data_IF_670399079642
#
_entry.id   IF_670399079642
#
_cell.length_a   1.000
_cell.length_b   1.000
_cell.length_c   1.000
_cell.angle_alpha   90.00
_cell.angle_beta   90.00
_cell.angle_gamma   90.00
#
_symmetry.space_group_name_H-M   'P 1'
#
loop_
_entity.id
_entity.type
_entity.pdbx_description
1 polymer ?
#
# COMPACT_ATOMS: atom_id res chain seq x y z
N UNK A 1 -31.87 20.28 -29.65
CA UNK A 1 -31.42 20.18 -31.40
C UNK A 1 -30.01 20.85 -31.25
N UNK A 2 -28.83 21.73 -30.06
CA UNK A 2 -27.91 21.96 -30.04
C UNK A 2 -26.64 21.51 -29.30
N UNK A 3 -27.01 20.16 -28.98
CA UNK A 3 -26.42 19.09 -28.14
C UNK A 3 -25.74 18.08 -28.95
N UNK A 4 -26.66 17.41 -29.51
CA UNK A 4 -26.04 15.94 -30.53
C UNK A 4 -25.43 16.80 -31.85
N UNK A 5 -24.94 17.81 -32.09
CA UNK A 5 -24.53 18.36 -32.97
C UNK A 5 -22.92 18.25 -32.97
N UNK A 6 -22.84 18.85 -31.64
CA UNK A 6 -21.68 19.11 -31.14
C UNK A 6 -20.76 17.62 -30.53
N UNK A 7 -21.47 16.66 -29.94
CA UNK A 7 -21.16 15.07 -29.85
C UNK A 7 -20.53 14.44 -31.14
N UNK A 8 -21.80 14.52 -32.12
CA UNK A 8 -21.36 14.20 -33.26
C UNK A 8 -20.03 15.02 -34.27
N UNK A 9 -19.67 15.97 -33.90
CA UNK A 9 -18.14 16.73 -34.12
C UNK A 9 -17.23 16.17 -33.74
N UNK A 10 -17.24 15.97 -32.03
CA UNK A 10 -16.38 15.20 -31.73
C UNK A 10 -16.10 13.89 -31.79
N UNK A 11 -17.30 12.98 -31.59
CA UNK A 11 -16.80 11.40 -32.22
C UNK A 11 -16.41 11.45 -33.74
N UNK A 12 -16.86 11.81 -34.71
CA UNK A 12 -15.96 12.37 -35.72
C UNK A 12 -13.82 12.84 -35.72
N UNK A 13 -14.18 13.81 -35.25
CA UNK A 13 -12.64 13.91 -34.82
C UNK A 13 -11.74 13.15 -34.09
N UNK A 14 -12.27 12.28 -33.32
CA UNK A 14 -12.22 11.04 -32.36
C UNK A 14 -11.84 9.82 -33.37
N UNK A 15 -12.67 9.45 -34.12
CA UNK A 15 -12.30 8.73 -34.88
C UNK A 15 -11.49 8.81 -35.97
N UNK A 16 -11.55 10.11 -36.55
CA UNK A 16 -9.82 10.59 -37.16
C UNK A 16 -8.74 10.38 -36.40
N UNK A 17 -8.58 10.55 -35.65
CA UNK A 17 -7.09 10.12 -34.77
C UNK A 17 -6.72 9.20 -34.56
N UNK A 18 -8.15 7.81 -34.07
CA UNK A 18 -7.96 6.87 -34.30
C UNK A 18 -7.26 5.83 -35.31
N UNK A 19 -7.72 6.32 -36.63
CA UNK A 19 -7.81 6.06 -38.19
C UNK A 19 -6.01 6.84 -38.21
N UNK A 20 -5.52 7.66 -37.82
CA UNK A 20 -4.27 8.01 -38.25
C UNK A 20 -3.20 7.28 -37.39
N UNK A 21 -3.64 6.99 -36.07
CA UNK A 21 -2.68 6.07 -35.13
C UNK A 21 -2.33 4.86 -35.57
N UNK A 22 -3.81 3.95 -36.20
CA UNK A 22 -3.42 3.18 -36.68
C UNK A 22 -2.70 3.16 -38.21
N UNK A 23 -3.37 3.37 -38.81
CA UNK A 23 -2.03 4.12 -40.03
C UNK A 23 -0.86 4.00 -39.99
N UNK A 24 -0.17 4.89 -38.96
CA UNK A 24 1.17 4.86 -38.56
C UNK A 24 1.86 4.05 -37.71
N UNK A 25 0.92 3.01 -37.02
CA UNK A 25 0.88 1.54 -36.55
C UNK A 25 1.38 0.75 -37.90
N UNK A 26 0.30 0.95 -39.14
CA UNK A 26 0.83 0.02 -40.19
C UNK A 26 1.84 0.20 -40.78
N UNK A 27 2.49 1.65 -41.06
CA UNK A 27 3.60 2.19 -41.83
C UNK A 27 4.49 1.63 -41.12
N UNK A 28 4.84 0.65 -39.83
CA UNK A 28 6.13 0.08 -39.39
C UNK A 28 5.94 -1.02 -39.27
N UNK A 29 5.74 -1.35 -40.20
CA UNK A 29 5.34 -2.94 -40.58
C UNK A 29 5.38 -3.46 -42.37
N UNK A 30 6.50 -2.65 -42.96
CA UNK A 30 6.68 -2.73 -44.27
C UNK A 30 8.02 -4.00 -44.21
N UNK A 31 7.98 -4.82 -44.16
CA UNK A 31 8.19 -6.53 -44.22
C UNK A 31 7.17 -7.53 -43.64
N UNK A 32 6.38 -7.88 -44.78
CA UNK A 32 5.89 -9.52 -45.11
C UNK A 32 4.33 -9.27 -45.63
N UNK A 33 5.16 -10.29 -46.75
CA UNK A 33 4.86 -10.70 -48.44
C UNK A 33 3.01 -10.80 -47.98
N UNK A 34 2.09 -9.60 -49.05
CA UNK A 34 0.89 -10.15 -49.84
C UNK A 34 0.50 -12.18 -49.86
N UNK A 35 -0.80 -11.92 -49.31
CA UNK A 35 -1.69 -12.83 -49.84
C UNK A 35 -2.99 -11.90 -50.08
N UNK A 36 -4.03 -11.93 -50.58
CA UNK A 36 -5.12 -11.73 -50.81
C UNK A 36 -6.02 -12.62 -50.48
N UNK A 37 -6.88 -12.59 -49.31
CA UNK A 37 -8.07 -13.15 -49.48
C UNK A 37 -9.09 -12.29 -48.31
N UNK A 38 -10.33 -12.06 -49.03
CA UNK A 38 -11.25 -11.91 -48.30
C UNK A 38 -11.76 -12.40 -46.61
N UNK A 39 -12.51 -10.94 -46.17
CA UNK A 39 -13.23 -10.90 -44.97
C UNK A 39 -13.87 -12.02 -44.07
N UNK A 40 -12.51 -12.84 -43.48
CA UNK A 40 -12.79 -14.03 -42.29
C UNK A 40 -11.91 -13.75 -41.18
N UNK A 41 -10.88 -12.51 -41.68
CA UNK A 41 -9.76 -12.34 -40.76
C UNK A 41 -10.40 -11.45 -40.02
N UNK A 42 -11.30 -10.04 -40.11
CA UNK A 42 -11.88 -9.23 -39.84
C UNK A 42 -12.67 -9.24 -38.81
N UNK A 43 -13.45 -10.36 -39.00
CA UNK A 43 -14.67 -11.32 -37.89
C UNK A 43 -13.77 -11.83 -37.16
N UNK A 44 -12.85 -12.72 -37.61
CA UNK A 44 -11.64 -13.13 -36.65
C UNK A 44 -11.06 -12.66 -35.27
N UNK A 45 -10.88 -11.18 -36.02
CA UNK A 45 -10.11 -10.30 -34.72
C UNK A 45 -11.41 -9.67 -34.30
N UNK A 46 -12.59 -9.79 -34.44
CA UNK A 46 -13.89 -9.37 -33.09
C UNK A 46 -13.79 -10.51 -32.42
N UNK A 47 -13.37 -11.22 -32.04
CA UNK A 47 -13.64 -13.00 -31.03
C UNK A 47 -12.38 -12.74 -30.83
N UNK A 48 -11.44 -12.43 -30.98
CA UNK A 48 -10.01 -12.61 -30.49
C UNK A 48 -9.39 -10.99 -30.45
N UNK A 49 -9.74 -10.00 -30.44
CA UNK A 49 -10.20 -8.77 -29.33
C UNK A 49 -9.59 -9.36 -27.40
N UNK A 50 -8.91 -9.45 -27.16
CA UNK A 50 -8.95 -9.11 -25.58
C UNK A 50 -9.57 -8.38 -25.12
N UNK A 51 -10.20 -7.68 -25.09
CA UNK A 51 -10.94 -6.18 -23.92
C UNK A 51 -9.60 -5.24 -23.52
N UNK A 52 -9.47 -4.54 -24.92
CA UNK A 52 -8.25 -3.61 -25.30
C UNK A 52 -9.62 -2.64 -24.04
N UNK A 53 -9.95 -2.70 -23.08
CA UNK A 53 -10.01 -1.39 -22.53
C UNK A 53 -9.38 -0.80 -22.31
N UNK A 54 -9.26 -0.02 -23.30
CA UNK A 54 -8.55 1.80 -23.12
C UNK A 54 -7.96 1.95 -21.85
N UNK A 55 -7.41 1.77 -20.78
CA UNK A 55 -7.10 2.16 -19.66
C UNK A 55 -8.14 3.26 -18.96
N UNK A 56 -8.96 3.23 -18.76
CA UNK A 56 -10.11 3.08 -18.05
C UNK A 56 -9.35 4.30 -17.09
N UNK A 57 -8.70 5.44 -16.57
CA UNK A 57 -7.85 6.10 -15.84
C UNK A 57 -8.26 5.43 -14.55
N UNK A 58 -8.11 4.63 -13.93
CA UNK A 58 -9.07 3.53 -12.59
C UNK A 58 -8.39 4.39 -11.38
N UNK A 59 -7.54 5.33 -11.29
CA UNK A 59 -7.57 6.44 -10.42
C UNK A 59 -7.31 7.85 -11.18
N UNK A 60 -8.48 8.39 -10.32
CA UNK A 60 -8.21 9.68 -10.63
C UNK A 60 -7.02 10.83 -9.51
N UNK A 61 -6.19 11.71 -9.97
CA UNK A 61 -5.11 12.75 -9.76
C UNK A 61 -5.35 13.61 -9.73
N UNK A 62 -4.05 15.10 -8.97
CA UNK A 62 -4.15 15.79 -9.43
C UNK A 62 -2.52 16.15 -9.81
N UNK A 63 -2.53 17.72 -10.33
CA UNK A 63 -1.15 17.73 -10.24
C UNK A 63 -0.80 19.02 -9.54
N UNK A 64 0.32 19.37 -8.61
CA UNK A 64 0.11 20.48 -7.58
C UNK A 64 1.92 20.90 -7.95
N UNK A 65 2.53 21.70 -7.64
CA UNK A 65 3.46 22.21 -7.40
C UNK A 65 4.44 20.89 -8.51
N UNK A 66 4.37 20.78 -9.52
CA UNK A 66 5.38 19.92 -10.52
C UNK A 66 4.93 18.43 -10.18
N UNK A 67 4.38 18.10 -8.73
CA UNK A 67 4.45 16.70 -8.39
C UNK A 67 3.00 16.10 -8.72
N UNK A 68 2.77 14.86 -8.92
CA UNK A 68 1.40 14.47 -8.80
C UNK A 68 0.92 13.34 -7.76
N UNK A 69 -0.22 13.52 -7.45
CA UNK A 69 -1.12 12.47 -6.71
C UNK A 69 -2.16 12.17 -7.18
N UNK A 70 -2.08 11.18 -6.29
CA UNK A 70 -3.41 9.76 -6.71
C UNK A 70 -4.13 9.69 -5.66
N UNK A 71 -5.38 10.53 -5.97
CA UNK A 71 -6.24 11.15 -5.06
C UNK A 71 -7.77 10.12 -5.04
N UNK A 72 -8.01 9.11 -5.77
CA UNK A 72 -8.81 8.58 -5.49
C UNK A 72 -8.55 7.07 -6.57
N UNK A 73 -9.38 5.75 -6.47
CA UNK A 73 -9.30 4.86 -7.10
C UNK A 73 -10.55 4.76 -7.45
N UNK A 74 -10.78 4.71 -8.25
CA UNK A 74 -12.26 4.06 -8.59
C UNK A 74 -12.58 2.72 -9.27
N UNK A 75 -11.67 1.67 -10.12
CA UNK A 75 -11.26 0.48 -10.41
C UNK A 75 -11.75 -0.09 -9.48
N UNK A 76 -12.07 -1.49 -10.10
CA UNK A 76 -12.70 -2.73 -9.32
C UNK A 76 -11.75 -3.71 -8.96
N UNK A 77 -10.60 -3.38 -9.75
CA UNK A 77 -9.89 -4.64 -9.80
C UNK A 77 -9.14 -5.23 -8.75
N UNK A 78 -8.70 -6.22 -8.78
CA UNK A 78 -8.10 -7.09 -7.35
C UNK A 78 -6.74 -6.87 -7.39
N UNK A 79 -6.26 -7.18 -8.47
CA UNK A 79 -4.73 -6.63 -8.78
C UNK A 79 -4.51 -5.47 -9.64
N UNK A 80 -4.05 -4.47 -8.68
CA UNK A 80 -3.83 -3.22 -9.21
C UNK A 80 -2.26 -3.06 -9.49
N UNK A 81 -1.97 -2.47 -10.61
CA UNK A 81 -0.82 -1.81 -10.88
C UNK A 81 -0.76 -0.42 -11.27
N UNK A 82 -0.54 0.25 -10.40
CA UNK A 82 -0.29 1.46 -10.23
C UNK A 82 0.86 1.89 -11.54
N UNK A 83 0.15 3.23 -12.64
CA UNK A 83 0.83 3.30 -13.50
C UNK A 83 2.52 3.76 -13.16
N UNK A 84 3.75 3.84 -13.73
CA UNK A 84 5.15 4.26 -13.12
C UNK A 84 4.99 5.87 -13.13
N UNK A 85 4.40 6.64 -14.36
CA UNK A 85 4.60 7.80 -14.55
C UNK A 85 2.88 8.30 -15.28
N UNK A 86 2.63 9.13 -15.20
CA UNK A 86 1.37 10.07 -15.68
C UNK A 86 1.74 11.69 -16.32
N UNK A 87 1.50 11.99 -17.78
CA UNK A 87 1.97 13.06 -18.16
C UNK A 87 3.73 12.88 -18.14
N UNK A 88 4.15 12.37 -18.08
CA UNK A 88 5.85 11.90 -18.21
C UNK A 88 6.23 12.13 -16.76
N UNK A 89 5.33 12.38 -15.51
CA UNK A 89 5.92 12.51 -13.90
C UNK A 89 5.72 11.29 -13.53
N UNK A 90 6.50 11.05 -12.10
CA UNK A 90 6.00 10.18 -11.61
C UNK A 90 5.06 10.29 -10.21
N UNK A 91 4.20 9.48 -9.67
CA UNK A 91 3.30 9.36 -8.64
C UNK A 91 4.44 9.95 -7.68
N UNK A 92 4.16 11.03 -6.89
CA UNK A 92 4.28 11.62 -5.63
C UNK A 92 4.02 10.89 -4.43
N UNK A 93 2.49 10.58 -4.24
CA UNK A 93 2.06 9.98 -3.18
C UNK A 93 0.91 9.79 -3.00
N UNK A 94 0.42 8.84 -2.55
CA UNK A 94 -1.30 8.34 -2.52
C UNK A 94 -2.07 9.42 -1.65
N UNK A 95 -3.18 9.70 -1.62
CA UNK A 95 -3.73 11.33 -0.64
C UNK A 95 -4.72 10.15 -0.19
N UNK A 96 -5.52 10.88 0.89
CA UNK A 96 -6.11 10.26 1.67
C UNK A 96 -7.20 9.69 1.38
N UNK A 97 -7.60 8.60 1.95
CA UNK A 97 -8.40 7.92 1.16
C UNK A 97 -8.64 7.34 -0.35
N UNK A 98 -7.45 7.49 -1.20
CA UNK A 98 -7.43 7.53 -2.40
C UNK A 98 -8.13 5.74 -2.48
N UNK A 99 -7.73 4.63 -1.44
CA UNK A 99 -7.68 3.48 -1.53
C UNK A 99 -9.05 2.60 -0.60
N UNK A 100 -9.88 3.73 -0.17
CA UNK A 100 -10.50 3.16 1.27
C UNK A 100 -11.27 2.43 0.80
N UNK A 101 -11.80 1.67 1.54
CA UNK A 101 -12.54 0.25 1.85
C UNK A 101 -12.84 -0.20 -0.13
N UNK A 102 -11.83 -0.39 -0.44
CA UNK A 102 -11.61 -0.73 -1.91
C UNK A 102 -11.27 -2.59 -1.82
N UNK A 103 -11.72 -2.99 -2.72
CA UNK A 103 -11.35 -4.97 -2.98
C UNK A 103 -10.44 -5.07 -3.32
N UNK A 104 -9.28 -4.54 -3.62
CA UNK A 104 -7.86 -5.16 -3.91
C UNK A 104 -7.65 -6.13 -2.97
N UNK A 105 -6.58 -6.98 -3.70
CA UNK A 105 -5.75 -8.38 -3.22
C UNK A 105 -4.43 -8.26 -3.16
N UNK A 106 -3.98 -7.56 -4.73
CA UNK A 106 -2.73 -7.28 -4.73
C UNK A 106 -2.27 -6.06 -4.89
N UNK A 107 -1.70 -5.19 -4.89
CA UNK A 107 -1.22 -3.41 -4.90
C UNK A 107 0.32 -3.45 -5.69
N UNK A 108 0.79 -3.12 -6.05
CA UNK A 108 2.05 -2.71 -6.61
C UNK A 108 2.26 -1.24 -6.72
N UNK A 109 2.85 -0.44 -5.73
CA UNK A 109 3.13 1.01 -5.72
C UNK A 109 4.01 1.28 -6.55
N UNK A 110 4.50 2.00 -7.44
CA UNK A 110 5.40 2.23 -8.44
C UNK A 110 6.38 3.33 -8.00
N UNK A 111 7.53 3.60 -8.30
CA UNK A 111 8.67 3.97 -8.10
C UNK A 111 8.41 5.58 -8.09
N UNK A 112 9.01 6.55 -7.05
CA UNK A 112 8.57 8.21 -6.86
C UNK A 112 7.65 7.91 -5.94
N UNK A 113 6.88 6.97 -5.43
CA UNK A 113 5.83 7.59 -4.89
C UNK A 113 6.57 7.43 -3.28
N UNK A 114 6.75 8.67 -2.96
CA UNK A 114 7.59 8.96 -1.48
C UNK A 114 6.18 9.12 0.33
N UNK A 115 4.70 9.03 0.05
CA UNK A 115 3.98 9.11 1.19
C UNK A 115 2.90 8.20 0.77
N UNK A 116 2.03 7.55 1.31
CA UNK A 116 0.92 6.97 1.49
C UNK A 116 0.37 7.80 2.68
N UNK A 117 -0.69 8.56 2.62
CA UNK A 117 -1.43 9.53 3.15
C UNK A 117 -2.31 8.63 4.25
N UNK A 118 -2.78 9.87 5.34
CA UNK A 118 -4.19 9.35 6.21
C UNK A 118 -5.09 8.35 5.65
N UNK A 119 -5.57 6.92 6.11
CA UNK A 119 -6.05 6.65 5.46
C UNK A 119 -6.28 5.76 4.16
N UNK A 120 -5.05 6.25 3.69
CA UNK A 120 -4.86 5.77 2.18
C UNK A 120 -5.45 4.46 1.63
N UNK A 121 -5.06 3.26 2.23
CA UNK A 121 -6.25 1.57 2.54
C UNK A 121 -6.87 1.13 3.71
N UNK A 122 -7.30 1.94 3.99
CA UNK A 122 -8.44 2.26 5.75
C UNK A 122 -8.87 0.92 4.53
N UNK A 123 -9.82 0.06 5.12
CA UNK A 123 -10.75 -1.11 4.92
C UNK A 123 -10.25 -1.92 3.76
N UNK A 124 -9.49 -1.71 3.36
CA UNK A 124 -9.14 -2.92 2.25
C UNK A 124 -8.95 -4.31 2.33
N UNK A 125 -10.07 -4.58 2.98
CA UNK A 125 -9.78 -5.88 3.98
C UNK A 125 -9.57 -7.46 3.51
N UNK A 126 -9.78 -7.69 2.02
CA UNK A 126 -9.07 -8.02 1.18
C UNK A 126 -7.66 -8.23 0.54
N UNK A 127 -6.61 -6.85 0.84
CA UNK A 127 -5.50 -6.55 0.58
C UNK A 127 -5.20 -7.94 1.04
N UNK A 128 -3.69 -8.59 0.70
CA UNK A 128 -3.44 -9.43 0.89
C UNK A 128 -1.87 -8.99 0.60
N UNK A 129 -1.32 -8.29 -0.41
CA UNK A 129 -0.04 -8.24 -1.14
C UNK A 129 0.27 -7.15 -1.35
N UNK A 130 1.24 -6.09 -0.74
CA UNK A 130 1.43 -4.82 -1.28
C UNK A 130 2.96 -4.87 -1.23
N UNK A 131 3.66 -4.03 -2.81
CA UNK A 131 4.82 -3.98 -2.72
C UNK A 131 5.11 -2.59 -2.94
N UNK A 132 6.08 -2.06 -1.83
CA UNK A 132 6.36 -0.49 -2.02
C UNK A 132 7.36 -0.28 -2.74
N UNK A 133 7.16 0.48 -3.55
CA UNK A 133 9.01 1.26 -3.86
C UNK A 133 9.68 1.52 -2.82
N UNK A 134 11.35 1.75 -3.02
CA UNK A 134 12.32 2.28 -2.05
C UNK A 134 11.83 3.72 -1.88
N UNK A 135 11.66 3.96 -2.79
CA UNK A 135 10.89 5.86 -2.55
C UNK A 135 10.14 6.45 -1.34
N UNK A 136 9.67 4.84 -0.84
CA UNK A 136 8.73 5.58 0.17
C UNK A 136 9.23 5.58 1.37
N UNK A 137 8.91 6.75 1.98
CA UNK A 137 9.36 7.35 3.60
C UNK A 137 8.65 7.28 4.57
N UNK A 138 7.17 7.48 4.12
CA UNK A 138 5.96 7.63 4.91
C UNK A 138 5.19 7.04 4.98
N UNK A 139 4.29 6.08 6.32
CA UNK A 139 2.93 5.80 5.79
C UNK A 139 2.72 6.25 7.02
N UNK A 140 1.18 7.01 6.34
CA UNK A 140 0.19 8.19 7.22
C UNK A 140 -0.63 7.02 8.36
N UNK A 141 -1.11 7.70 9.04
CA UNK A 141 -1.91 7.60 9.91
C UNK A 141 -3.36 6.90 9.81
N UNK A 142 -3.60 5.89 10.07
CA UNK A 142 -4.54 4.54 9.89
C UNK A 142 -4.27 3.82 8.42
N UNK A 143 -2.81 4.39 7.29
CA UNK A 143 -2.61 3.73 6.33
C UNK A 143 -3.46 2.64 6.06
N UNK A 144 -2.98 1.62 6.67
CA UNK A 144 -3.74 0.25 6.31
C UNK A 144 -4.32 -0.49 7.77
N UNK A 145 -5.13 0.51 8.07
CA UNK A 145 -6.16 0.43 9.20
C UNK A 145 -6.96 -0.52 9.25
N UNK A 146 -7.33 -1.53 9.63
CA UNK A 146 -8.19 -2.79 8.94
C UNK A 146 -8.00 -3.86 7.58
N UNK A 147 -6.76 -3.76 7.24
CA UNK A 147 -6.79 -4.83 5.95
C UNK A 147 -5.98 -5.78 6.84
N UNK A 148 -7.42 -6.52 7.00
CA UNK A 148 -7.46 -8.12 7.65
C UNK A 148 -7.36 -9.15 6.47
N UNK A 149 -7.04 -8.91 5.58
CA UNK A 149 -6.35 -9.92 4.35
C UNK A 149 -5.24 -10.09 4.62
N UNK A 150 -3.96 -8.91 4.92
CA UNK A 150 -2.60 -8.98 4.92
C UNK A 150 -2.10 -9.69 6.13
N UNK A 151 -1.17 -10.70 5.39
CA UNK A 151 -0.63 -11.48 6.29
C UNK A 151 0.66 -11.19 6.24
N UNK A 152 1.30 -11.15 5.28
CA UNK A 152 2.75 -10.22 5.71
C UNK A 152 2.74 -9.58 4.85
N UNK A 153 3.56 -8.17 5.12
CA UNK A 153 4.25 -6.65 4.61
C UNK A 153 5.58 -6.65 4.61
N UNK A 154 6.49 -6.45 3.25
CA UNK A 154 7.73 -6.17 3.32
C UNK A 154 7.75 -4.78 3.72
N UNK A 155 7.78 -3.83 4.76
CA UNK A 155 8.20 -2.50 4.67
C UNK A 155 9.58 -2.16 4.02
N UNK A 156 9.95 -0.97 3.24
CA UNK A 156 10.60 -0.47 2.91
C UNK A 156 12.19 0.03 4.14
N UNK A 157 12.99 -0.38 3.58
CA UNK A 157 14.39 0.16 4.25
C UNK A 157 14.26 1.44 3.98
N UNK A 158 14.20 2.42 3.85
CA UNK A 158 14.06 3.95 3.55
C UNK A 158 12.95 4.89 4.24
N UNK A 159 11.81 3.81 4.96
CA UNK A 159 10.48 4.11 5.97
C UNK A 159 11.33 5.24 6.94
N UNK A 160 10.70 6.00 7.22
CA UNK A 160 11.34 7.16 8.32
C UNK A 160 9.87 6.90 9.20
N UNK A 161 8.89 7.14 9.24
CA UNK A 161 7.81 7.33 9.62
C UNK A 161 6.57 6.32 9.41
N UNK A 162 5.93 5.71 10.18
CA UNK A 162 5.01 4.37 10.68
C UNK A 162 4.22 5.74 11.32
N UNK A 163 2.83 6.51 10.97
CA UNK A 163 2.20 6.86 12.24
C UNK A 163 1.38 6.24 12.48
N UNK A 164 0.34 7.22 13.75
CA UNK A 164 -0.69 6.44 14.73
C UNK A 164 -1.49 5.53 14.13
N UNK A 165 -1.97 3.92 14.35
CA UNK A 165 -2.87 3.18 13.74
C UNK A 165 -2.60 2.57 12.94
N UNK A 166 -1.28 3.19 11.89
CA UNK A 166 -1.05 2.61 10.66
C UNK A 166 -1.44 1.15 10.11
N UNK A 167 -1.13 -0.10 11.18
CA UNK A 167 -1.43 -0.90 10.91
C UNK A 167 -2.81 -1.64 12.00
N UNK A 168 -3.06 -0.77 11.98
CA UNK A 168 -4.10 -1.49 13.54
C UNK A 168 -5.46 -2.16 12.70
N UNK A 169 -5.55 -2.53 13.30
CA UNK A 169 -6.64 -4.15 12.72
C UNK A 169 -6.16 -5.11 11.60
N UNK A 170 -4.65 -5.30 11.04
CA UNK A 170 -4.63 -6.21 10.52
C UNK A 170 -4.46 -7.37 11.07
N UNK A 171 -5.89 -7.96 11.36
CA UNK A 171 -6.18 -9.54 12.05
C UNK A 171 -5.09 -10.34 11.43
N UNK A 172 -5.02 -10.77 10.37
CA UNK A 172 -3.74 -11.44 10.07
C UNK A 172 -2.53 -11.72 9.70
N UNK A 173 -2.08 -10.13 10.11
CA UNK A 173 -0.48 -10.06 9.89
C UNK A 173 0.02 -11.28 11.07
N UNK A 174 1.02 -11.79 10.69
CA UNK A 174 1.84 -12.78 11.84
C UNK A 174 3.20 -12.34 11.95
N UNK A 175 3.78 -11.56 11.24
CA UNK A 175 5.34 -11.40 11.45
C UNK A 175 5.62 -9.75 11.06
N UNK A 176 6.15 -9.01 11.22
CA UNK A 176 6.59 -7.77 11.09
C UNK A 176 8.19 -7.40 11.39
N UNK A 177 8.97 -6.63 10.59
CA UNK A 177 10.34 -6.29 11.04
C UNK A 177 10.14 -5.04 10.59
N UNK A 178 10.31 -3.58 11.64
CA UNK A 178 10.30 -2.88 11.60
C UNK A 178 11.87 -2.11 11.08
N UNK A 179 11.72 -0.68 9.63
CA UNK A 179 12.95 -0.51 9.39
C UNK A 179 13.90 0.08 10.40
N UNK A 180 14.89 0.38 10.06
CA UNK A 180 16.27 0.66 11.02
C UNK A 180 16.18 2.35 10.96
N UNK A 181 15.66 3.31 10.48
CA UNK A 181 15.23 4.53 10.29
C UNK A 181 13.95 5.06 11.63
N UNK A 182 13.02 3.83 11.96
CA UNK A 182 11.81 4.28 13.05
C UNK A 182 12.47 4.39 13.95
N UNK A 183 12.73 5.52 14.81
CA UNK A 183 12.75 5.79 16.23
C UNK A 183 11.29 5.99 16.92
N UNK A 184 10.34 5.59 16.72
CA UNK A 184 9.54 5.69 17.30
C UNK A 184 8.11 4.23 16.82
N UNK A 185 7.44 3.69 17.91
CA UNK A 185 6.27 2.85 17.62
C UNK A 185 5.33 3.77 17.92
N UNK A 186 4.10 4.59 17.20
CA UNK A 186 3.57 5.24 17.55
C UNK A 186 2.04 4.62 17.88
N UNK A 187 1.21 5.53 18.74
CA UNK A 187 -0.43 4.62 18.94
C UNK A 187 -1.05 4.07 18.18
N UNK A 188 -1.00 2.85 19.13
CA UNK A 188 -2.27 1.80 18.19
C UNK A 188 -1.43 1.44 17.12
N UNK A 189 -0.31 1.38 16.52
CA UNK A 189 0.17 0.90 15.56
C UNK A 189 0.11 -0.46 14.96
N UNK A 190 -0.06 -1.58 15.80
CA UNK A 190 0.11 -2.46 15.57
C UNK A 190 -1.27 -2.97 16.48
N UNK A 191 -1.94 -2.37 17.20
CA UNK A 191 -3.39 -2.70 18.30
C UNK A 191 -4.40 -3.42 17.16
N UNK A 192 -4.57 -4.74 17.75
CA UNK A 192 -5.70 -5.52 17.10
C UNK A 192 -5.09 -6.55 16.43
N UNK A 193 -3.63 -6.63 15.97
CA UNK A 193 -2.91 -7.14 15.04
C UNK A 193 -3.22 -8.52 15.95
N UNK A 194 -4.10 -9.77 15.84
CA UNK A 194 -4.34 -10.20 16.67
C UNK A 194 -3.64 -11.73 16.39
N UNK A 195 -3.24 -12.03 15.34
CA UNK A 195 -2.27 -13.41 14.67
C UNK A 195 -1.06 -12.97 14.88
N UNK A 196 -0.54 -11.90 15.23
CA UNK A 196 0.74 -11.21 15.24
C UNK A 196 1.94 -11.86 16.20
N UNK A 197 2.85 -12.80 15.60
CA UNK A 197 3.62 -13.25 16.52
C UNK A 197 4.85 -13.54 16.80
N UNK A 198 5.60 -12.59 15.54
CA UNK A 198 6.64 -11.88 15.78
C UNK A 198 6.76 -10.74 15.12
N UNK A 199 7.46 -9.54 16.03
CA UNK A 199 7.84 -8.69 15.87
C UNK A 199 9.65 -8.17 16.10
N UNK A 200 10.29 -7.71 15.22
CA UNK A 200 11.33 -7.19 15.15
C UNK A 200 11.36 -5.83 15.20
N UNK A 201 12.30 -5.40 16.55
CA UNK A 201 12.17 -3.89 16.61
C UNK A 201 13.77 -3.87 16.48
N UNK A 202 14.25 -2.77 15.89
CA UNK A 202 15.74 -2.61 15.39
C UNK A 202 16.08 -1.41 16.93
N UNK A 203 17.45 -1.30 17.01
CA UNK A 203 17.78 -0.76 17.80
C UNK A 203 17.70 0.82 17.98
N UNK A 204 17.46 1.38 16.71
CA UNK A 204 16.74 2.91 16.51
C UNK A 204 15.77 3.12 17.06
N UNK A 205 15.03 2.35 17.44
CA UNK A 205 13.80 3.02 18.55
C UNK A 205 14.06 3.22 20.17
N UNK A 206 13.36 4.17 20.00
CA UNK A 206 13.93 4.99 21.26
C UNK A 206 12.42 5.10 22.25
N UNK A 207 10.92 4.93 21.63
CA UNK A 207 9.42 4.93 22.17
C UNK A 207 8.64 3.84 21.69
N UNK A 208 8.22 3.52 21.73
CA UNK A 208 6.40 2.52 21.93
C UNK A 208 5.96 3.46 22.51
N UNK A 209 4.59 4.03 21.90
CA UNK A 209 3.65 4.96 22.50
C UNK A 209 2.22 3.99 22.90
N UNK A 210 1.26 4.31 23.02
CA UNK A 210 0.25 3.93 23.93
C UNK A 210 -0.37 2.97 22.99
N UNK A 211 -0.70 1.78 23.38
CA UNK A 211 -1.75 0.46 23.19
C UNK A 211 -1.18 -0.06 21.73
N UNK A 212 0.28 0.81 21.11
CA UNK A 212 0.55 0.25 19.88
C UNK A 212 0.62 -1.48 19.79
N UNK A 213 0.74 -2.49 20.81
CA UNK A 213 0.75 -3.77 20.90
C UNK A 213 -0.31 -3.95 21.40
N UNK A 214 -1.58 -3.04 21.88
CA UNK A 214 -2.89 -3.72 22.29
C UNK A 214 -3.80 -4.87 21.73
N UNK A 215 -4.26 -5.81 22.48
CA UNK A 215 -4.89 -6.91 22.21
C UNK A 215 -4.04 -7.75 21.08
N UNK A 216 -2.49 -7.58 20.42
CA UNK A 216 -2.18 -8.73 20.02
C UNK A 216 -1.98 -10.24 20.53
N UNK A 217 -2.97 -10.55 20.78
CA UNK A 217 -3.12 -11.75 21.41
C UNK A 217 -1.84 -13.25 21.39
N UNK A 218 -1.50 -13.28 20.38
CA UNK A 218 -1.41 -14.54 20.01
C UNK A 218 0.68 -14.19 20.02
N UNK A 219 1.03 -12.87 19.91
CA UNK A 219 2.11 -12.28 20.22
C UNK A 219 3.29 -12.97 21.75
N UNK A 220 3.70 -14.28 21.60
CA UNK A 220 4.26 -15.00 22.64
C UNK A 220 5.69 -14.57 22.88
N UNK A 221 6.58 -13.47 22.14
CA UNK A 221 7.95 -12.72 22.61
C UNK A 221 8.18 -11.70 22.02
N UNK A 222 7.98 -10.46 22.42
CA UNK A 222 9.03 -9.17 21.96
C UNK A 222 10.45 -9.21 22.34
N UNK A 223 11.53 -8.73 21.47
CA UNK A 223 12.81 -8.35 21.94
C UNK A 223 12.60 -6.91 21.94
N UNK A 224 12.83 -6.14 22.95
CA UNK A 224 12.81 -4.91 23.19
C UNK A 224 14.26 -4.26 23.58
N UNK A 225 14.86 -3.49 22.70
CA UNK A 225 16.29 -3.10 22.96
C UNK A 225 16.30 -2.27 23.85
N UNK A 226 17.41 -1.89 24.46
CA UNK A 226 17.89 -0.94 25.31
C UNK A 226 18.18 0.74 24.96
N UNK A 227 17.90 0.71 23.50
CA UNK A 227 17.33 2.24 23.26
C UNK A 227 15.83 2.60 23.72
N UNK A 228 15.37 1.88 24.04
CA UNK A 228 14.06 2.08 24.26
C UNK A 228 13.80 2.61 25.82
N UNK A 229 13.47 3.94 25.97
CA UNK A 229 13.80 4.49 27.19
C UNK A 229 12.09 4.88 27.70
N UNK A 230 10.79 4.62 26.64
CA UNK A 230 9.92 5.14 27.07
C UNK A 230 8.92 3.91 26.10
N UNK A 231 7.42 2.91 27.14
CA UNK A 231 6.95 2.28 26.78
C UNK A 231 5.39 2.89 27.62
N UNK A 232 4.86 2.97 26.47
CA UNK A 232 3.31 3.80 26.55
C UNK A 232 2.33 3.05 27.55
N UNK A 233 1.16 3.52 27.93
CA UNK A 233 0.11 3.18 28.88
C UNK A 233 -0.05 1.60 28.16
N UNK A 234 -0.48 0.54 28.59
CA UNK A 234 -1.51 -0.44 28.32
C UNK A 234 -0.89 -0.92 27.19
N UNK A 235 0.28 -0.96 26.45
CA UNK A 235 0.99 -1.69 24.80
C UNK A 235 0.54 -2.65 25.40
N UNK A 236 0.78 -3.64 26.13
CA UNK A 236 0.82 -5.27 26.21
C UNK A 236 -0.31 -5.70 26.84
N UNK A 237 -1.60 -4.51 27.02
CA UNK A 237 -3.18 -5.33 27.07
C UNK A 237 -3.83 -6.39 26.59
N UNK A 238 -3.91 -6.91 27.09
CA UNK A 238 -4.79 -8.48 26.24
C UNK A 238 -3.58 -8.96 25.82
N UNK A 239 -1.95 -9.02 26.12
CA UNK A 239 -1.58 -10.21 25.19
C UNK A 239 -0.80 -11.23 25.98
N UNK A 240 -2.02 -12.27 26.35
CA UNK A 240 -1.90 -13.25 27.81
C UNK A 240 -0.79 -14.05 27.80
N UNK A 241 0.00 -14.24 26.49
CA UNK A 241 1.17 -15.19 26.44
C UNK A 241 2.61 -14.81 26.53
N UNK A 242 2.23 -13.37 26.16
CA UNK A 242 4.08 -12.16 26.31
C UNK A 242 4.91 -12.14 27.03
N UNK A 243 5.75 -12.89 26.48
CA UNK A 243 7.72 -13.01 27.10
C UNK A 243 7.88 -11.44 27.04
N UNK A 244 8.34 -10.34 27.12
CA UNK A 244 9.34 -9.46 27.18
C UNK A 244 10.80 -9.72 27.31
N UNK A 245 11.71 -10.05 26.28
CA UNK A 245 12.97 -10.44 26.18
C UNK A 245 13.88 -9.00 25.60
N UNK A 246 14.70 -8.61 26.79
CA UNK A 246 15.19 -7.54 27.20
C UNK A 246 16.84 -7.30 27.92
N UNK A 247 17.86 -6.26 27.92
CA UNK A 247 19.02 -5.95 28.31
C UNK A 247 18.62 -5.99 29.61
N UNK A 248 18.81 -6.59 30.72
CA UNK A 248 19.20 -6.25 32.18
C UNK A 248 19.48 -4.60 32.52
N UNK A 249 18.47 -4.05 33.55
CA UNK A 249 18.70 -3.19 33.72
C UNK A 249 18.40 -1.61 32.83
N UNK A 250 17.63 -2.41 31.82
CA UNK A 250 16.52 -1.55 30.35
C UNK A 250 15.16 -1.10 31.11
N UNK A 251 14.90 -0.38 30.46
CA UNK A 251 13.76 0.51 30.62
C UNK A 251 12.69 -0.89 30.57
N UNK A 252 13.05 -1.45 29.60
CA UNK A 252 11.52 -2.60 29.24
C UNK A 252 11.76 -3.40 30.59
N UNK A 253 12.58 -3.66 30.81
CA UNK A 253 12.78 -4.89 32.29
C UNK A 253 11.96 -3.92 33.22
N UNK A 254 12.09 -2.83 33.86
CA UNK A 254 11.55 -2.15 35.04
C UNK A 254 9.86 -1.99 34.26
N UNK A 255 9.52 -1.41 33.11
CA UNK A 255 7.93 -1.33 32.65
C UNK A 255 7.47 -3.07 32.69
N UNK A 256 8.32 -4.42 32.84
CA UNK A 256 7.99 -5.47 32.99
C UNK A 256 7.21 -5.97 34.20
N UNK A 257 8.54 -5.58 35.18
CA UNK A 257 7.85 -6.13 37.21
C UNK A 257 6.84 -4.62 37.16
N UNK A 258 7.05 -3.73 36.63
CA UNK A 258 6.02 -2.60 36.88
C UNK A 258 4.33 -3.26 36.50
N UNK A 259 4.25 -3.44 35.55
CA UNK A 259 3.22 -3.95 34.90
C UNK A 259 2.64 -5.77 34.86
N UNK A 260 3.53 -6.63 35.83
CA UNK A 260 3.24 -7.91 35.94
C UNK A 260 3.52 -8.79 34.70
N UNK A 261 4.54 -7.98 33.66
CA UNK A 261 4.46 -9.06 32.60
C UNK A 261 5.77 -9.91 32.58
N UNK A 262 5.44 -11.29 32.03
CA UNK A 262 6.42 -12.07 31.92
C UNK A 262 7.64 -11.58 31.30
N UNK A 263 9.32 -11.32 31.96
CA UNK A 263 10.62 -11.34 31.01
C UNK A 263 11.59 -11.92 31.22
N UNK A 264 12.27 -12.31 30.51
CA UNK A 264 13.94 -12.62 30.68
C UNK A 264 15.13 -11.68 29.64
N UNK A 265 16.29 -11.49 30.28
CA UNK A 265 17.14 -10.95 29.99
C UNK A 265 17.72 -11.74 29.03
N UNK A 266 18.34 -11.37 28.13
CA UNK A 266 19.41 -11.54 27.05
C UNK A 266 20.87 -10.76 27.30
#
# INVERSE_FOLDING_TARGET
MNIEVKDYKRRKNEKKIIIDYLKKALHNMSDLIIFDFNCWIVLAFMQISPRLSSPKEEYSYIISNGQVYITAFAGTDKEVKILDTISEKPFTAIQELAFYNKQVENVYIPNGVKEIKERGFEKCFRLRNIEFPDSLNKIGQYGFRNCKGLKEIKLPSNLTSIEKGAFSNCSSLTEITIPEKITFIDDYTFSKCCNLQKVSIPDSVESIEENAFWMCINLENIKIPSSVTKIGKDEFSDCENLTIITPKGSYAEKYAIENGIAYRNE
#
